data_IF_365195199997
#
_entry.id   IF_365195199997
#
_cell.length_a   1.000
_cell.length_b   1.000
_cell.length_c   1.000
_cell.angle_alpha   90.00
_cell.angle_beta   90.00
_cell.angle_gamma   90.00
#
_symmetry.space_group_name_H-M   'P 1'
#
loop_
_entity.id
_entity.type
_entity.pdbx_description
1 polymer ?
#
# COMPACT_ATOMS: atom_id res chain seq x y z
N UNK A 1 49.35 1.49 13.03
CA UNK A 1 48.81 2.70 13.25
C UNK A 1 48.14 2.83 11.88
N UNK A 2 47.31 2.69 11.77
CA UNK A 2 46.35 3.37 10.22
C UNK A 2 44.70 3.81 11.23
N UNK A 3 44.11 4.72 10.72
CA UNK A 3 43.51 4.96 10.48
C UNK A 3 42.56 4.89 9.93
N UNK A 4 41.26 3.59 10.18
CA UNK A 4 40.12 3.84 9.57
C UNK A 4 39.08 5.03 9.68
N UNK A 5 38.92 5.59 8.18
CA UNK A 5 38.10 6.90 8.29
C UNK A 5 36.44 6.12 7.57
N UNK A 6 35.43 5.89 8.72
CA UNK A 6 34.39 5.40 8.42
C UNK A 6 33.71 6.92 7.72
N UNK A 7 33.07 6.79 6.93
CA UNK A 7 32.06 8.00 5.95
C UNK A 7 30.54 7.29 6.67
N UNK A 8 30.72 8.42 7.40
CA UNK A 8 29.33 8.54 7.86
C UNK A 8 28.42 9.36 6.85
N UNK A 9 27.23 9.24 5.62
CA UNK A 9 26.64 10.16 4.55
C UNK A 9 25.66 10.43 5.76
N UNK A 10 25.41 11.61 5.85
CA UNK A 10 24.62 12.38 6.66
C UNK A 10 23.13 12.90 5.70
N UNK A 11 22.27 12.19 6.28
CA UNK A 11 20.64 12.52 5.29
C UNK A 11 20.65 13.73 6.39
N UNK A 12 21.00 14.66 5.24
CA UNK A 12 20.37 16.56 5.92
C UNK A 12 18.86 16.18 5.65
N UNK A 13 17.89 16.08 6.68
CA UNK A 13 16.29 16.10 6.65
C UNK A 13 16.75 18.09 6.52
N UNK A 14 16.17 18.63 5.53
CA UNK A 14 15.81 19.86 5.55
C UNK A 14 14.16 19.92 6.14
N UNK A 15 14.15 20.72 7.33
CA UNK A 15 13.55 20.59 8.03
C UNK A 15 12.62 22.02 6.94
N UNK A 16 11.71 22.64 6.38
CA UNK A 16 11.30 23.85 6.33
C UNK A 16 10.14 24.07 7.13
N UNK A 17 10.49 25.16 8.45
CA UNK A 17 10.16 26.48 9.03
C UNK A 17 9.02 27.07 8.02
N UNK A 18 7.48 27.28 8.28
CA UNK A 18 6.74 28.02 7.96
C UNK A 18 7.16 29.16 8.84
N UNK A 19 7.23 30.30 8.12
CA UNK A 19 7.70 31.85 8.94
C UNK A 19 5.73 32.21 7.85
N UNK A 20 5.11 32.27 8.91
CA UNK A 20 3.84 33.01 8.74
C UNK A 20 3.71 34.52 8.60
N UNK A 21 3.61 35.13 7.56
CA UNK A 21 3.41 36.59 7.52
C UNK A 21 2.53 36.36 6.69
N UNK A 22 1.43 37.37 7.92
CA UNK A 22 0.10 38.28 7.85
C UNK A 22 0.58 39.42 7.62
N UNK A 23 0.13 39.66 6.42
CA UNK A 23 0.08 41.10 5.31
C UNK A 23 -1.29 40.91 5.02
N UNK A 24 -2.31 41.97 5.44
CA UNK A 24 -3.91 41.91 4.65
C UNK A 24 -3.34 43.26 3.62
N UNK A 25 -3.46 42.63 2.42
CA UNK A 25 -4.45 43.53 1.11
C UNK A 25 -4.78 43.30 0.64
N UNK A 26 -6.39 43.64 0.08
CA UNK A 26 -7.06 42.94 -1.48
C UNK A 26 -7.11 43.38 -2.14
N UNK A 27 -6.47 42.55 -3.12
CA UNK A 27 -7.27 42.07 -4.09
C UNK A 27 -6.94 40.37 -4.59
N UNK A 28 -8.41 39.75 -4.39
CA UNK A 28 -8.43 38.17 -4.40
C UNK A 28 -7.92 37.55 -5.53
N UNK A 29 -6.19 37.91 -6.30
CA UNK A 29 -5.92 36.99 -7.01
C UNK A 29 -5.39 35.42 -5.99
N UNK A 30 -6.46 34.32 -5.64
CA UNK A 30 -6.17 33.71 -5.07
C UNK A 30 -4.27 32.32 -5.66
N UNK A 31 -3.35 32.96 -5.49
CA UNK A 31 -2.26 32.47 -5.05
C UNK A 31 -1.65 31.42 -4.89
N UNK A 32 -1.86 30.79 -6.00
CA UNK A 32 -1.89 28.83 -5.55
C UNK A 32 -0.48 28.57 -5.42
N UNK A 33 -0.43 28.27 -3.96
CA UNK A 33 1.22 27.86 -3.79
C UNK A 33 1.26 26.32 -4.68
N UNK A 34 2.62 26.02 -5.15
CA UNK A 34 2.74 24.76 -5.92
C UNK A 34 3.10 23.68 -5.41
N UNK A 35 2.67 22.65 -5.02
CA UNK A 35 2.65 21.50 -4.20
C UNK A 35 3.43 20.20 -5.58
N UNK A 36 4.66 20.01 -4.55
CA UNK A 36 5.56 19.32 -5.74
C UNK A 36 5.36 17.42 -4.84
N UNK A 37 5.26 16.69 -5.99
CA UNK A 37 5.08 15.48 -5.36
C UNK A 37 6.82 14.85 -4.89
N UNK A 38 6.62 14.07 -4.33
CA UNK A 38 8.38 13.18 -3.95
C UNK A 38 8.73 12.98 -5.29
N UNK A 39 10.11 12.98 -4.68
CA UNK A 39 10.91 12.02 -6.14
C UNK A 39 10.30 10.20 -5.67
N UNK A 40 10.37 10.19 -7.45
CA UNK A 40 9.74 8.31 -7.17
C UNK A 40 11.38 8.12 -8.38
N UNK A 41 11.87 7.02 -8.06
CA UNK A 41 12.58 6.03 -9.02
C UNK A 41 12.06 5.28 -9.84
N UNK A 42 12.92 5.50 -11.19
CA UNK A 42 12.02 4.45 -12.24
C UNK A 42 13.47 4.03 -12.56
N UNK A 43 13.46 2.66 -12.91
CA UNK A 43 14.34 1.98 -13.20
C UNK A 43 14.07 0.69 -14.57
N UNK A 44 15.29 0.75 -15.14
CA UNK A 44 14.75 -0.32 -16.63
C UNK A 44 15.98 -0.33 -17.62
N UNK A 45 16.02 -0.93 -18.83
CA UNK A 45 17.37 -0.95 -20.29
C UNK A 45 16.79 -0.01 -20.96
N UNK A 46 17.87 0.13 -21.99
CA UNK A 46 17.58 0.78 -23.34
C UNK A 46 16.66 -0.16 -23.86
N UNK A 47 15.28 0.71 -24.32
CA UNK A 47 14.20 -0.14 -25.47
C UNK A 47 13.00 0.07 -24.56
N UNK A 48 12.71 0.00 -22.69
CA UNK A 48 11.98 -0.04 -22.25
C UNK A 48 11.42 1.39 -22.33
N UNK A 49 9.87 1.00 -21.94
CA UNK A 49 8.68 2.37 -21.80
C UNK A 49 8.11 2.02 -20.42
N UNK A 50 8.37 3.03 -19.71
CA UNK A 50 8.17 3.40 -18.17
C UNK A 50 6.91 4.09 -17.85
N UNK A 51 5.64 4.47 -17.55
CA UNK A 51 5.53 4.79 -16.80
C UNK A 51 5.12 5.35 -15.18
N UNK A 52 5.06 6.71 -15.45
CA UNK A 52 4.86 7.35 -13.76
C UNK A 52 3.52 8.33 -13.49
N UNK A 53 3.03 7.97 -12.29
CA UNK A 53 2.12 9.29 -12.46
C UNK A 53 2.60 10.85 -11.60
N UNK A 54 1.98 11.78 -11.17
CA UNK A 54 1.99 12.65 -10.24
C UNK A 54 0.73 13.79 -10.46
N UNK A 55 0.42 14.11 -9.36
CA UNK A 55 -0.15 15.57 -9.54
C UNK A 55 0.00 16.57 -9.10
N UNK A 56 -0.47 17.35 -10.08
CA UNK A 56 -0.12 18.95 -10.34
C UNK A 56 -1.29 20.02 -9.84
N UNK A 57 -0.95 20.86 -8.88
CA UNK A 57 -2.04 21.72 -8.47
C UNK A 57 -2.07 23.18 -9.22
N UNK A 58 -1.48 23.28 -10.52
CA UNK A 58 -1.33 24.16 -11.21
C UNK A 58 -0.93 23.97 -12.79
N UNK A 59 -0.67 24.82 -13.65
CA UNK A 59 -0.14 24.60 -14.96
C UNK A 59 1.48 24.36 -14.95
N UNK A 60 1.69 23.25 -15.88
CA UNK A 60 3.29 22.89 -15.13
C UNK A 60 3.94 22.38 -16.86
N UNK A 61 5.18 22.68 -16.76
CA UNK A 61 6.21 21.87 -17.55
C UNK A 61 7.01 21.10 -16.94
N UNK A 62 7.48 19.57 -17.36
CA UNK A 62 8.14 18.55 -17.06
C UNK A 62 9.37 18.66 -17.88
N UNK A 63 10.65 18.51 -17.75
CA UNK A 63 11.81 18.49 -18.89
C UNK A 63 12.53 17.08 -17.94
N UNK A 64 13.50 16.34 -19.02
CA UNK A 64 14.17 15.60 -18.99
C UNK A 64 15.53 15.93 -19.79
N UNK A 65 16.91 15.72 -18.74
CA UNK A 65 17.84 16.44 -18.51
C UNK A 65 18.97 15.70 -19.21
N UNK A 66 18.53 14.39 -20.22
CA UNK A 66 19.06 13.35 -20.78
C UNK A 66 18.75 13.06 -22.14
N UNK A 67 19.69 12.96 -23.29
CA UNK A 67 19.16 12.61 -24.98
C UNK A 67 18.64 11.21 -25.10
N UNK A 68 18.61 10.39 -23.95
CA UNK A 68 18.40 8.96 -24.29
C UNK A 68 16.99 8.75 -22.84
N UNK A 69 16.81 9.73 -22.23
CA UNK A 69 15.30 9.41 -21.73
C UNK A 69 14.51 10.87 -22.14
N UNK A 70 13.40 10.15 -22.72
CA UNK A 70 12.52 11.15 -23.95
C UNK A 70 11.26 10.57 -22.88
N UNK A 71 10.16 11.67 -22.79
CA UNK A 71 8.99 11.85 -22.08
C UNK A 71 7.92 12.01 -23.19
N UNK A 72 6.48 11.23 -22.95
CA UNK A 72 5.47 11.99 -23.99
C UNK A 72 4.35 11.93 -22.83
N UNK A 73 3.27 13.02 -22.91
CA UNK A 73 1.94 12.50 -22.09
C UNK A 73 0.93 12.15 -23.45
N UNK A 74 -0.13 11.00 -23.13
CA UNK A 74 -0.92 10.29 -23.90
C UNK A 74 -0.10 9.41 -25.22
N UNK A 75 -0.17 9.49 -26.03
CA UNK A 75 0.18 8.93 -27.38
C UNK A 75 0.92 10.34 -28.20
N UNK A 76 1.22 11.39 -27.45
CA UNK A 76 2.16 12.40 -27.87
C UNK A 76 3.61 12.06 -28.44
N UNK A 77 4.15 12.24 -29.43
CA UNK A 77 5.66 12.07 -29.69
C UNK A 77 6.77 12.42 -28.43
N UNK A 78 7.31 11.30 -28.49
CA UNK A 78 8.81 11.22 -27.52
C UNK A 78 9.34 12.69 -27.27
N UNK A 79 9.34 13.18 -26.51
CA UNK A 79 9.89 14.93 -26.16
C UNK A 79 11.38 14.69 -25.43
N UNK A 80 11.66 16.00 -25.09
CA UNK A 80 12.23 16.73 -23.62
C UNK A 80 11.76 16.99 -22.80
N UNK A 81 10.85 17.74 -22.78
CA UNK A 81 9.76 18.51 -22.32
C UNK A 81 8.21 18.42 -22.82
N UNK A 82 6.96 18.69 -21.92
CA UNK A 82 5.80 17.99 -22.14
C UNK A 82 5.72 19.23 -21.30
N UNK A 83 3.92 19.82 -21.47
CA UNK A 83 3.50 20.76 -20.49
C UNK A 83 1.97 20.16 -20.43
N UNK A 84 1.33 20.88 -19.32
CA UNK A 84 0.01 20.29 -18.95
C UNK A 84 -0.58 21.52 -18.01
N UNK A 85 -2.37 20.96 -17.58
CA UNK A 85 -2.21 21.74 -16.61
C UNK A 85 -2.88 20.85 -14.93
N UNK A 86 -3.22 21.53 -14.18
CA UNK A 86 -3.48 20.85 -13.03
C UNK A 86 -4.49 19.47 -13.06
N UNK A 87 -4.42 18.50 -11.98
CA UNK A 87 -4.57 17.37 -12.25
C UNK A 87 -4.00 16.52 -11.77
N UNK A 88 -4.23 15.12 -12.00
CA UNK A 88 -3.54 14.06 -11.68
C UNK A 88 -3.09 13.43 -12.89
N UNK A 89 -1.32 13.61 -13.36
CA UNK A 89 -0.81 13.28 -15.01
C UNK A 89 -0.19 12.04 -15.28
N UNK A 90 -0.02 11.15 -16.42
CA UNK A 90 0.29 10.27 -16.38
C UNK A 90 1.17 10.51 -17.64
N UNK A 91 2.98 10.49 -17.21
CA UNK A 91 3.85 10.44 -18.34
C UNK A 91 3.86 9.10 -18.83
N UNK A 92 4.68 8.49 -20.10
CA UNK A 92 5.54 7.69 -20.54
C UNK A 92 6.76 8.19 -20.29
N UNK A 93 7.64 7.58 -20.11
CA UNK A 93 9.53 7.51 -19.73
C UNK A 93 9.97 6.71 -20.93
N UNK A 94 10.28 7.27 -22.18
CA UNK A 94 10.90 6.01 -22.77
C UNK A 94 12.49 5.81 -22.91
N UNK A 95 13.32 5.11 -22.58
CA UNK A 95 14.78 4.64 -22.23
C UNK A 95 15.54 4.43 -23.40
N UNK A 96 15.98 5.19 -24.20
CA UNK A 96 16.69 4.82 -25.81
C UNK A 96 17.95 4.51 -25.45
N UNK A 97 18.24 3.56 -26.57
CA UNK A 97 19.70 3.34 -26.69
C UNK A 97 20.62 4.46 -26.85
N UNK A 98 20.42 5.60 -27.14
CA UNK A 98 21.22 7.06 -27.26
C UNK A 98 22.03 7.32 -26.32
N UNK A 99 23.34 7.37 -26.31
CA UNK A 99 24.11 7.34 -25.44
C UNK A 99 24.34 6.63 -24.30
N UNK A 100 24.55 5.50 -24.74
CA UNK A 100 24.21 3.58 -23.98
C UNK A 100 26.21 3.92 -23.34
N UNK A 101 25.80 3.82 -22.10
CA UNK A 101 26.93 3.44 -21.42
C UNK A 101 26.76 1.98 -20.48
N UNK A 102 28.75 1.98 -20.47
CA UNK A 102 28.92 0.21 -19.44
C UNK A 102 28.32 0.78 -17.93
N UNK A 103 28.00 1.49 -17.75
CA UNK A 103 27.83 1.70 -15.90
C UNK A 103 26.00 2.52 -16.03
N UNK A 104 25.44 2.02 -14.77
CA UNK A 104 24.01 2.78 -14.64
C UNK A 104 24.09 4.05 -15.00
N UNK A 105 23.32 4.92 -15.89
CA UNK A 105 23.01 5.85 -16.07
C UNK A 105 21.84 6.61 -15.67
N UNK A 106 21.69 7.69 -15.06
CA UNK A 106 20.42 8.14 -14.34
C UNK A 106 20.48 9.88 -15.01
N UNK A 107 19.31 9.95 -15.55
CA UNK A 107 18.28 10.96 -16.21
C UNK A 107 17.39 11.83 -14.57
N UNK A 108 17.61 13.36 -14.93
CA UNK A 108 16.32 13.38 -13.85
C UNK A 108 15.10 14.15 -14.98
N UNK A 109 14.28 14.47 -13.96
CA UNK A 109 12.82 14.75 -14.67
C UNK A 109 12.28 15.56 -13.96
N UNK A 110 12.55 17.12 -13.69
CA UNK A 110 12.28 18.58 -13.50
C UNK A 110 11.08 18.93 -13.86
N UNK A 111 10.21 19.11 -12.64
CA UNK A 111 8.88 19.87 -13.22
C UNK A 111 9.03 21.28 -12.68
N UNK A 112 8.24 22.33 -13.40
CA UNK A 112 8.37 23.15 -12.78
C UNK A 112 6.91 23.68 -12.87
N UNK A 113 6.02 24.54 -11.54
CA UNK A 113 5.25 25.30 -11.44
C UNK A 113 5.04 26.56 -10.81
N UNK A 114 4.58 27.31 -10.69
CA UNK A 114 4.23 28.40 -10.26
C UNK A 114 5.95 29.20 -9.80
N UNK A 115 6.55 29.03 -11.10
CA UNK A 115 8.17 29.44 -11.29
C UNK A 115 9.33 28.89 -10.47
N UNK A 116 8.91 27.77 -10.14
CA UNK A 116 9.81 26.80 -9.14
C UNK A 116 9.91 25.81 -9.95
N UNK A 117 11.14 25.25 -9.69
CA UNK A 117 11.86 23.79 -10.21
C UNK A 117 11.95 23.31 -9.39
N UNK A 118 11.70 21.75 -9.57
CA UNK A 118 12.20 20.33 -8.65
C UNK A 118 12.07 18.78 -9.37
N UNK A 119 13.10 18.25 -8.83
CA UNK A 119 13.86 16.91 -9.61
C UNK A 119 12.26 16.21 -8.74
N UNK A 120 11.16 15.15 -9.76
CA UNK A 120 10.05 14.69 -9.38
C UNK A 120 10.58 13.45 -9.54
N UNK A 121 11.44 12.85 -10.39
CA UNK A 121 12.20 11.50 -10.60
C UNK A 121 13.41 11.87 -11.13
N UNK A 122 13.75 10.23 -10.51
CA UNK A 122 14.98 9.80 -10.75
C UNK A 122 15.09 8.51 -11.77
N UNK A 123 15.39 8.75 -13.31
CA UNK A 123 15.27 7.40 -14.29
C UNK A 123 16.63 7.44 -14.44
N UNK A 124 16.73 5.83 -14.35
CA UNK A 124 18.11 5.21 -14.11
C UNK A 124 18.12 3.94 -15.33
N UNK A 125 19.26 4.42 -16.11
CA UNK A 125 19.27 3.16 -17.20
C UNK A 125 19.93 2.34 -17.02
N UNK A 126 19.55 0.84 -16.98
CA UNK A 126 21.08 0.05 -16.84
C UNK A 126 22.19 -0.07 -18.24
N UNK A 127 22.92 -0.61 -17.51
CA UNK A 127 24.26 -0.77 -18.34
C UNK A 127 24.50 -1.98 -19.64
N UNK A 128 24.75 -1.40 -20.64
CA UNK A 128 24.04 -2.40 -21.83
C UNK A 128 24.37 -4.05 -21.82
N UNK A 129 23.53 -4.97 -22.14
CA UNK A 129 23.43 -6.08 -21.64
C UNK A 129 23.30 -6.86 -20.65
N UNK A 130 22.43 -5.81 -19.50
CA UNK A 130 21.85 -6.52 -18.29
C UNK A 130 20.49 -6.27 -18.50
N UNK A 131 19.47 -7.76 -18.03
CA UNK A 131 17.98 -8.33 -18.35
C UNK A 131 17.77 -9.18 -17.38
N UNK A 132 16.36 -8.30 -17.17
CA UNK A 132 15.90 -9.42 -15.99
C UNK A 132 14.59 -9.28 -16.28
N UNK A 133 13.71 -10.38 -16.01
CA UNK A 133 12.56 -10.68 -16.15
C UNK A 133 11.73 -11.11 -14.82
N UNK A 134 10.23 -10.51 -14.89
CA UNK A 134 9.45 -11.44 -13.72
C UNK A 134 8.36 -11.89 -14.14
N UNK A 135 8.54 -12.89 -13.60
CA UNK A 135 7.11 -14.15 -14.49
C UNK A 135 6.29 -14.51 -13.30
N UNK A 136 4.60 -14.16 -14.05
CA UNK A 136 3.88 -14.85 -12.67
C UNK A 136 3.87 -16.48 -12.70
N UNK A 137 2.80 -16.95 -11.75
CA UNK A 137 2.62 -18.58 -11.98
C UNK A 137 2.33 -19.49 -13.10
N UNK A 138 1.62 -18.93 -14.10
CA UNK A 138 1.50 -19.45 -15.29
C UNK A 138 2.60 -19.15 -16.15
N UNK A 139 3.60 -18.52 -15.82
CA UNK A 139 4.70 -18.16 -16.80
C UNK A 139 4.59 -17.43 -17.85
N UNK A 140 3.79 -16.20 -17.18
CA UNK A 140 3.68 -14.52 -18.30
C UNK A 140 4.72 -13.90 -18.22
N UNK A 141 5.17 -12.93 -18.98
CA UNK A 141 6.25 -12.39 -18.38
C UNK A 141 5.54 -10.59 -17.28
N UNK A 142 5.47 -10.71 -16.61
CA UNK A 142 4.77 -9.49 -15.48
C UNK A 142 5.68 -8.01 -15.54
N UNK A 143 6.63 -8.72 -16.14
CA UNK A 143 7.97 -7.03 -16.25
C UNK A 143 7.48 -6.14 -16.14
N UNK A 144 6.75 -5.35 -17.34
CA UNK A 144 6.27 -4.47 -17.65
C UNK A 144 4.27 -4.22 -16.85
N UNK A 145 3.87 -5.07 -17.04
CA UNK A 145 2.77 -4.96 -16.18
C UNK A 145 2.59 -5.03 -14.79
N UNK A 146 3.33 -5.39 -13.92
CA UNK A 146 3.52 -5.68 -12.59
C UNK A 146 2.92 -6.90 -11.87
N UNK A 147 3.24 -6.35 -10.69
CA UNK A 147 3.32 -7.54 -9.64
C UNK A 147 1.49 -6.95 -8.90
N UNK A 148 0.62 -7.90 -8.95
CA UNK A 148 -0.87 -7.40 -8.67
C UNK A 148 -1.12 -8.02 -7.58
N UNK A 149 -2.03 -7.83 -6.83
CA UNK A 149 -2.56 -8.13 -5.47
C UNK A 149 -3.30 -7.02 -5.08
N UNK A 150 -4.80 -8.66 -4.13
CA UNK A 150 -5.62 -7.42 -3.29
C UNK A 150 -5.31 -7.36 -2.30
N UNK A 151 -6.56 -6.92 -1.16
CA UNK A 151 -6.34 -6.92 0.09
C UNK A 151 -5.89 -8.24 0.87
N UNK A 152 -4.93 -8.56 1.61
CA UNK A 152 -4.67 -9.49 2.04
C UNK A 152 -3.97 -10.60 1.69
N UNK A 153 -3.67 -10.30 0.13
CA UNK A 153 -3.38 -11.53 -0.62
C UNK A 153 -1.70 -11.76 -1.09
N UNK A 154 -1.88 -13.16 -0.67
CA UNK A 154 -0.11 -13.53 -1.13
C UNK A 154 -0.32 -13.87 -2.90
N UNK A 155 1.07 -12.80 -3.33
CA UNK A 155 1.41 -13.32 -4.64
C UNK A 155 2.63 -13.87 -4.92
N UNK A 156 2.38 -14.99 -5.92
CA UNK A 156 4.07 -15.85 -5.92
C UNK A 156 4.09 -15.50 -7.07
N UNK A 157 6.10 -15.08 -7.45
CA UNK A 157 6.09 -14.88 -8.94
C UNK A 157 7.64 -15.07 -8.62
N UNK A 158 8.28 -15.44 -10.32
CA UNK A 158 9.79 -15.95 -10.28
C UNK A 158 10.29 -14.87 -11.19
N UNK A 159 11.49 -14.47 -10.65
CA UNK A 159 12.68 -13.38 -11.65
C UNK A 159 13.88 -14.19 -11.76
N UNK A 160 14.11 -13.77 -13.02
CA UNK A 160 14.99 -14.21 -13.39
C UNK A 160 16.06 -13.39 -14.27
N UNK A 161 17.05 -13.24 -13.89
CA UNK A 161 18.51 -12.22 -14.87
C UNK A 161 19.49 -13.15 -15.16
N UNK A 162 20.30 -11.96 -16.18
CA UNK A 162 21.76 -12.96 -16.81
C UNK A 162 22.58 -12.09 -15.67
N UNK A 163 22.44 -11.71 -14.44
CA UNK A 163 23.44 -11.05 -13.45
C UNK A 163 22.62 -11.35 -12.31
N UNK A 164 23.84 -11.25 -11.15
CA UNK A 164 23.28 -11.33 -9.75
C UNK A 164 22.27 -10.54 -9.42
N UNK A 165 21.50 -10.49 -8.56
CA UNK A 165 20.74 -9.32 -8.32
C UNK A 165 20.14 -9.98 -6.78
N UNK A 166 19.50 -8.19 -6.41
CA UNK A 166 19.19 -8.37 -5.02
C UNK A 166 17.52 -7.47 -4.96
N UNK A 167 17.00 -7.79 -4.17
CA UNK A 167 15.72 -6.48 -4.30
C UNK A 167 16.44 -5.33 -3.16
N UNK A 168 16.21 -4.26 -3.57
CA UNK A 168 16.84 -3.34 -3.01
C UNK A 168 16.23 -2.03 -2.42
N UNK A 169 14.98 -2.25 -3.14
CA UNK A 169 13.55 -1.19 -2.73
C UNK A 169 12.23 -1.61 -2.95
N UNK A 170 11.71 -1.96 -1.74
CA UNK A 170 10.18 -2.32 -2.30
C UNK A 170 9.24 -0.79 -1.16
N UNK A 171 8.23 -0.56 -1.67
CA UNK A 171 6.85 0.33 -0.91
C UNK A 171 6.65 -0.62 0.48
N UNK A 172 6.63 0.30 1.12
CA UNK A 172 6.36 -0.01 3.15
C UNK A 172 5.29 -1.12 3.20
N UNK A 173 4.36 -1.03 2.31
CA UNK A 173 3.26 -2.13 2.40
C UNK A 173 3.39 -3.35 1.80
N UNK A 174 4.64 -3.75 1.05
CA UNK A 174 4.77 -5.17 0.68
C UNK A 174 6.05 -5.33 1.54
N UNK A 175 5.55 -6.80 1.52
CA UNK A 175 6.61 -7.85 2.67
C UNK A 175 7.21 -8.78 1.27
N UNK A 176 8.68 -9.18 1.48
CA UNK A 176 8.94 -10.38 0.17
C UNK A 176 9.05 -11.30 1.17
N UNK A 177 8.61 -12.33 0.52
CA UNK A 177 9.15 -13.79 1.18
C UNK A 177 10.43 -14.35 1.97
N UNK A 178 10.65 -13.94 3.10
CA UNK A 178 11.69 -14.24 3.95
C UNK A 178 12.61 -13.06 4.34
N UNK A 179 11.79 -11.70 3.59
CA UNK A 179 11.84 -10.71 3.64
C UNK A 179 13.10 -10.01 3.35
N UNK A 180 13.61 -10.71 2.07
CA UNK A 180 14.77 -10.09 0.79
C UNK A 180 14.75 -11.53 0.04
N UNK A 181 15.07 -10.78 -1.35
CA UNK A 181 14.77 -12.03 -2.69
C UNK A 181 16.61 -11.06 -3.17
N UNK A 182 16.91 -12.56 -3.57
CA UNK A 182 18.25 -12.63 -4.45
C UNK A 182 18.26 -13.60 -5.08
N UNK A 183 19.23 -13.49 -6.82
CA UNK A 183 19.21 -14.13 -7.12
C UNK A 183 20.75 -14.73 -7.87
N UNK A 184 20.86 -15.60 -8.51
CA UNK A 184 22.15 -16.07 -9.46
C UNK A 184 21.92 -15.95 -10.91
N UNK A 185 22.90 -15.30 -11.71
CA UNK A 185 22.60 -15.21 -13.12
C UNK A 185 22.54 -16.83 -13.95
N UNK A 186 21.54 -16.33 -14.70
CA UNK A 186 20.10 -17.27 -15.62
C UNK A 186 19.18 -18.64 -14.54
N UNK A 187 19.76 -18.59 -13.15
CA UNK A 187 18.63 -19.27 -12.60
C UNK A 187 17.48 -18.18 -12.22
N UNK A 188 16.54 -19.30 -12.34
CA UNK A 188 15.01 -18.60 -11.99
C UNK A 188 14.63 -18.67 -10.37
N UNK A 189 14.52 -17.88 -9.95
CA UNK A 189 14.47 -17.46 -8.12
C UNK A 189 12.69 -17.52 -7.79
N UNK A 190 11.81 -18.22 -7.26
CA UNK A 190 10.75 -18.30 -7.13
C UNK A 190 10.91 -17.13 -5.86
N UNK A 191 10.04 -16.43 -5.53
CA UNK A 191 9.47 -15.74 -4.32
C UNK A 191 8.30 -15.23 -4.35
N UNK A 192 7.75 -14.59 -3.57
CA UNK A 192 6.47 -14.38 -3.15
C UNK A 192 6.57 -12.77 -2.26
N UNK A 193 5.18 -12.25 -2.86
CA UNK A 193 4.88 -10.82 -2.27
C UNK A 193 3.59 -10.63 -0.96
N UNK A 194 3.75 -10.05 0.03
CA UNK A 194 2.28 -10.07 0.92
C UNK A 194 1.97 -8.94 0.80
N UNK A 195 0.87 -8.25 0.88
CA UNK A 195 0.73 -6.83 0.99
C UNK A 195 0.26 -6.93 2.40
N UNK A 196 0.65 -5.92 3.09
CA UNK A 196 1.07 -6.12 4.76
C UNK A 196 -0.41 -5.15 4.96
N UNK A 197 -1.42 -5.60 5.43
CA UNK A 197 -2.15 -5.59 6.01
C UNK A 197 -1.90 -4.02 6.95
N UNK A 198 -2.64 -3.43 7.36
CA UNK A 198 -3.05 -2.31 8.11
C UNK A 198 -1.50 -0.56 7.39
N UNK A 199 -1.34 -1.08 6.54
CA UNK A 199 -0.48 0.18 5.65
C UNK A 199 -0.86 0.45 4.70
N UNK A 200 -2.45 0.23 4.25
CA UNK A 200 -3.08 0.76 3.44
C UNK A 200 -4.32 0.32 3.96
N UNK A 201 -4.94 1.59 3.59
CA UNK A 201 -6.72 1.17 4.42
C UNK A 201 -7.50 0.24 2.91
N UNK A 202 -8.35 -0.68 3.48
CA UNK A 202 -8.91 -1.31 2.96
C UNK A 202 -9.97 -0.78 1.43
N UNK A 203 -10.25 0.37 1.65
CA UNK A 203 -10.63 1.41 0.52
C UNK A 203 -10.03 1.84 -0.79
N UNK A 204 -8.56 1.82 -0.48
CA UNK A 204 -7.09 2.60 -1.12
C UNK A 204 -6.63 1.30 -2.13
N UNK A 205 -6.35 1.63 -3.13
CA UNK A 205 -5.77 1.42 -4.30
C UNK A 205 -4.96 1.66 -4.98
N UNK A 206 -3.92 1.17 -5.57
CA UNK A 206 -2.51 1.76 -5.89
C UNK A 206 -2.49 1.38 -7.53
N UNK A 207 -2.90 2.23 -8.67
CA UNK A 207 -2.33 1.98 -9.88
C UNK A 207 -1.26 1.95 -9.96
N UNK A 208 -1.02 1.19 -11.63
CA UNK A 208 0.57 1.03 -12.30
C UNK A 208 1.32 1.98 -12.10
N UNK A 209 0.67 2.91 -12.22
CA UNK A 209 1.52 4.37 -12.71
C UNK A 209 1.59 4.94 -11.54
N UNK A 210 1.30 4.93 -10.45
CA UNK A 210 1.26 5.49 -9.03
C UNK A 210 2.78 5.63 -8.31
N UNK A 211 4.10 5.01 -9.11
CA UNK A 211 4.99 5.29 -8.92
C UNK A 211 5.40 4.36 -8.05
N UNK A 212 4.83 3.02 -7.46
CA UNK A 212 5.37 2.24 -6.70
C UNK A 212 5.74 1.02 -7.36
N UNK A 213 6.80 0.63 -6.85
CA UNK A 213 7.92 -0.05 -7.26
C UNK A 213 8.23 -1.57 -6.49
N UNK A 214 8.86 -2.42 -6.56
CA UNK A 214 10.17 -3.51 -6.48
C UNK A 214 11.44 -3.22 -7.18
N UNK A 215 12.47 -2.71 -6.82
CA UNK A 215 13.63 -2.28 -7.42
C UNK A 215 14.88 -3.77 -7.21
N UNK A 216 15.30 -4.41 -8.45
CA UNK A 216 15.82 -5.44 -8.33
C UNK A 216 17.18 -4.53 -8.76
N UNK A 217 18.41 -4.46 -8.14
CA UNK A 217 19.23 -3.63 -8.50
C UNK A 217 20.47 -5.30 -8.84
N UNK A 218 21.65 -5.17 -8.94
CA UNK A 218 23.08 -5.86 -9.53
C UNK A 218 23.89 -5.28 -8.40
N UNK A 219 25.08 -6.64 -8.21
CA UNK A 219 25.73 -6.70 -7.32
C UNK A 219 26.96 -5.46 -7.59
N UNK A 220 27.34 -5.44 -8.73
CA UNK A 220 28.09 -4.10 -9.46
C UNK A 220 27.35 -3.29 -9.58
N UNK A 221 26.38 -2.66 -8.89
CA UNK A 221 25.18 -2.05 -9.34
C UNK A 221 25.62 -0.81 -10.53
N UNK A 222 25.87 -1.86 -11.63
CA UNK A 222 25.58 -1.60 -13.12
C UNK A 222 24.20 -1.22 -13.46
N UNK A 223 23.06 -2.26 -12.78
CA UNK A 223 21.94 -2.00 -13.27
C UNK A 223 20.75 -2.60 -12.00
N UNK A 224 19.69 -1.57 -12.83
CA UNK A 224 18.59 -1.37 -11.80
C UNK A 224 17.09 -1.74 -12.68
N UNK A 225 16.33 -2.54 -12.31
CA UNK A 225 15.09 -2.66 -12.56
C UNK A 225 14.01 -2.34 -11.38
N UNK A 226 13.26 -1.48 -12.15
CA UNK A 226 11.90 -1.70 -11.08
C UNK A 226 10.42 -2.27 -11.75
N UNK A 227 10.35 -3.26 -11.10
CA UNK A 227 9.04 -4.07 -11.61
C UNK A 227 7.43 -3.00 -10.62
N UNK A 228 6.51 -2.87 -11.24
CA UNK A 228 5.00 -2.07 -11.14
C UNK A 228 4.77 -2.84 -9.80
N UNK A 229 4.22 -2.64 -8.74
CA UNK A 229 3.12 -2.86 -7.62
C UNK A 229 1.66 -2.60 -7.74
N UNK A 230 1.05 -3.55 -7.93
CA UNK A 230 -0.47 -2.82 -8.00
C UNK A 230 -1.06 -3.13 -6.72
N UNK A 231 -2.14 -2.46 -5.57
CA UNK A 231 -2.91 -2.42 -4.98
C UNK A 231 -3.70 -2.39 -5.26
N UNK A 232 -5.23 -3.42 -5.25
CA UNK A 232 -6.39 -3.57 -5.88
C UNK A 232 -7.49 -3.26 -4.60
N UNK A 233 -7.01 -3.07 -3.48
CA UNK A 233 -8.02 -2.86 -2.54
C UNK A 233 -8.44 -3.93 -2.24
N UNK A 234 -9.86 -3.89 -0.96
CA UNK A 234 -10.43 -4.78 -1.01
C UNK A 234 -11.52 -4.92 -1.72
N UNK A 235 -12.15 -5.76 -1.96
CA UNK A 235 -13.81 -5.84 -2.80
C UNK A 235 -14.14 -5.11 -1.84
N UNK A 236 -15.45 -4.41 -2.83
CA UNK A 236 -16.61 -3.52 -2.23
C UNK A 236 -17.59 -4.53 -1.21
N UNK A 237 -17.96 -5.47 -1.75
CA UNK A 237 -18.52 -6.57 -0.96
C UNK A 237 -18.48 -7.31 0.00
N UNK A 238 -17.02 -7.35 0.63
CA UNK A 238 -16.44 -7.81 1.56
C UNK A 238 -16.16 -6.86 2.71
N UNK A 239 -16.15 -7.89 3.88
CA UNK A 239 -15.34 -7.44 4.81
C UNK A 239 -14.55 -8.06 5.76
N UNK A 240 -14.06 -7.86 6.53
CA UNK A 240 -12.34 -8.66 7.11
C UNK A 240 -12.49 -8.04 8.74
N UNK A 241 -12.07 -9.27 9.16
CA UNK A 241 -12.42 -8.55 10.57
C UNK A 241 -10.61 -8.81 11.59
N UNK A 242 -10.45 -8.19 12.09
CA UNK A 242 -8.63 -8.18 12.74
C UNK A 242 -9.01 -8.08 14.46
N UNK A 243 -8.67 -9.41 14.57
CA UNK A 243 -8.45 -9.65 16.20
C UNK A 243 -6.80 -9.72 16.69
N UNK A 244 -6.92 -9.29 18.06
CA UNK A 244 -5.40 -9.19 18.17
C UNK A 244 -5.02 -10.12 18.95
N UNK A 245 -5.58 -11.86 18.64
CA UNK A 245 -5.09 -13.01 19.27
C UNK A 245 -5.45 -13.96 17.96
N UNK A 246 -4.83 -15.22 18.74
CA UNK A 246 -4.82 -16.31 17.17
C UNK A 246 -5.83 -17.00 17.50
N UNK A 247 -7.15 -16.42 18.51
CA UNK A 247 -8.01 -17.18 18.41
C UNK A 247 -9.30 -16.52 18.69
N UNK A 248 -9.55 -16.69 17.10
CA UNK A 248 -10.27 -15.44 16.77
C UNK A 248 -12.27 -15.55 17.36
N UNK A 249 -12.44 -16.85 17.43
CA UNK A 249 -13.49 -17.58 17.70
C UNK A 249 -14.19 -17.97 19.23
N UNK A 250 -12.91 -17.35 20.07
CA UNK A 250 -12.98 -17.64 21.60
C UNK A 250 -14.04 -16.31 21.91
N UNK A 251 -14.84 -16.70 22.79
CA UNK A 251 -15.40 -15.62 23.45
C UNK A 251 -15.45 -14.45 24.24
N UNK A 252 -15.74 -13.34 23.95
CA UNK A 252 -15.52 -12.28 24.62
C UNK A 252 -16.13 -12.02 26.27
N UNK A 253 -15.53 -11.81 26.87
CA UNK A 253 -16.46 -11.54 28.13
C UNK A 253 -15.97 -9.40 28.47
N UNK A 254 -17.09 -9.01 28.75
CA UNK A 254 -16.65 -7.33 28.35
C UNK A 254 -17.04 -6.94 29.71
N UNK A 255 -16.28 -6.20 30.51
CA UNK A 255 -16.78 -5.50 31.54
C UNK A 255 -17.76 -4.30 31.89
N UNK A 256 -19.04 -4.45 32.91
CA UNK A 256 -20.24 -3.81 33.15
C UNK A 256 -20.18 -2.66 32.63
N UNK A 257 -18.66 -1.35 32.93
CA UNK A 257 -18.27 -0.59 31.74
C UNK A 257 -18.41 -0.46 30.81
N UNK A 258 -18.52 -1.33 29.66
CA UNK A 258 -17.85 -1.92 28.12
C UNK A 258 -16.17 -1.49 28.33
N UNK A 259 -15.35 -1.18 28.91
CA UNK A 259 -14.30 -0.91 29.20
C UNK A 259 -12.41 -1.63 28.66
N UNK A 260 -13.45 -2.75 29.40
CA UNK A 260 -12.39 -3.88 29.16
C UNK A 260 -12.66 -5.18 28.76
N UNK A 261 -12.31 -5.53 27.77
CA UNK A 261 -12.47 -7.00 27.24
C UNK A 261 -11.37 -8.02 27.28
N UNK A 262 -12.02 -8.99 27.96
CA UNK A 262 -11.04 -10.44 28.14
C UNK A 262 -11.57 -11.54 27.73
N UNK A 263 -10.36 -12.23 27.11
CA UNK A 263 -10.28 -13.37 26.30
C UNK A 263 -9.63 -14.26 27.15
N UNK A 264 -10.35 -15.40 27.51
CA UNK A 264 -9.49 -17.07 28.06
C UNK A 264 -9.64 -18.02 27.09
N UNK A 265 -8.38 -18.64 27.05
CA UNK A 265 -8.00 -19.41 25.64
C UNK A 265 -6.96 -20.75 26.53
N UNK A 266 -7.19 -21.79 26.57
CA UNK A 266 -6.60 -23.05 26.88
C UNK A 266 -5.73 -23.80 25.65
N UNK A 267 -4.20 -23.77 25.71
CA UNK A 267 -3.27 -24.24 24.69
C UNK A 267 -2.78 -25.25 25.47
N UNK A 268 -2.35 -26.43 24.59
CA UNK A 268 -1.42 -27.43 25.08
C UNK A 268 -1.93 -28.68 25.10
N UNK A 269 -0.77 -29.77 24.82
CA UNK A 269 -1.54 -31.10 24.91
C UNK A 269 -2.45 -31.96 25.82
N UNK A 270 -3.36 -32.40 25.82
CA UNK A 270 -3.88 -33.19 26.80
C UNK A 270 -3.63 -33.61 28.32
N UNK A 271 -4.03 -32.52 29.24
CA UNK A 271 -3.28 -33.17 30.78
C UNK A 271 -2.39 -32.17 30.40
N UNK A 272 -1.73 -31.34 30.05
CA UNK A 272 -0.66 -30.30 29.78
C UNK A 272 -0.73 -29.01 29.89
N UNK A 273 -2.10 -28.65 29.87
CA UNK A 273 -2.98 -27.00 29.12
C UNK A 273 -2.65 -26.14 30.03
N UNK A 274 -2.39 -25.13 29.50
CA UNK A 274 -2.21 -23.72 29.82
C UNK A 274 -3.23 -23.07 29.07
N UNK A 275 -3.61 -22.13 30.38
CA UNK A 275 -4.73 -21.02 30.26
C UNK A 275 -4.12 -20.24 30.67
N UNK A 276 -4.69 -19.01 28.79
CA UNK A 276 -4.39 -17.82 29.43
C UNK A 276 -5.40 -16.87 28.95
N UNK A 277 -5.11 -15.70 29.44
CA UNK A 277 -6.27 -14.88 29.70
C UNK A 277 -5.52 -13.35 29.20
N UNK A 278 -6.25 -12.85 27.85
CA UNK A 278 -5.64 -11.33 27.22
C UNK A 278 -7.14 -10.44 28.05
N UNK A 279 -6.31 -9.46 28.24
CA UNK A 279 -6.66 -8.43 28.90
C UNK A 279 -6.64 -7.08 28.35
N UNK A 280 -7.70 -6.41 27.67
CA UNK A 280 -7.68 -5.26 26.94
C UNK A 280 -8.72 -4.23 27.91
N UNK A 281 -7.79 -3.10 28.28
CA UNK A 281 -8.22 -2.04 29.36
C UNK A 281 -8.41 -0.57 28.38
N UNK A 282 -9.33 0.24 28.94
CA UNK A 282 -9.77 1.35 27.67
C UNK A 282 -9.74 0.81 25.90
N UNK A 283 -9.38 -0.26 25.46
CA UNK A 283 -9.20 -0.13 23.97
C UNK A 283 -10.36 -1.43 23.55
N UNK A 284 -10.53 -1.29 22.17
CA UNK A 284 -11.34 -1.84 21.36
C UNK A 284 -11.09 -3.09 20.93
N UNK A 285 -10.95 -4.65 20.96
CA UNK A 285 -9.67 -5.75 20.42
C UNK A 285 -9.88 -5.82 19.11
N UNK A 286 -11.15 -5.47 18.54
CA UNK A 286 -11.70 -5.64 17.20
C UNK A 286 -11.35 -4.71 16.39
N UNK A 287 -10.96 -4.60 15.42
CA UNK A 287 -11.15 -4.15 13.87
C UNK A 287 -12.01 -4.52 12.92
N UNK A 288 -12.90 -3.86 11.83
CA UNK A 288 -13.85 -4.41 10.95
C UNK A 288 -13.32 -3.85 9.73
N UNK A 289 -12.50 -4.25 9.17
CA UNK A 289 -12.66 -3.44 7.53
C UNK A 289 -13.25 -3.75 6.28
N UNK A 290 -13.43 -2.66 5.70
CA UNK A 290 -14.47 -2.81 4.02
C UNK A 290 -13.99 -1.49 3.20
N UNK A 291 -14.22 -1.81 2.15
CA UNK A 291 -14.17 -0.74 0.98
C UNK A 291 -15.87 -0.84 0.83
N UNK A 292 -16.05 -1.35 1.18
CA UNK A 292 -17.91 -0.79 0.83
C UNK A 292 -18.05 0.92 1.33
N UNK A 293 -19.03 1.35 0.94
CA UNK A 293 -19.45 2.94 1.66
C UNK A 293 -20.67 2.88 2.50
N UNK A 294 -20.58 2.02 2.64
CA UNK A 294 -21.80 1.54 4.03
C UNK A 294 -21.74 0.11 4.00
N UNK A 295 -22.39 -0.30 5.67
CA UNK A 295 -21.97 -1.37 5.98
C UNK A 295 -23.09 -1.32 6.81
N UNK A 296 -23.26 -2.79 7.55
CA UNK A 296 -24.75 -2.92 8.52
C UNK A 296 -24.54 -3.70 9.54
N UNK A 297 -24.90 -3.34 10.71
CA UNK A 297 -24.38 -3.88 11.77
C UNK A 297 -25.81 -5.28 12.40
N UNK A 298 -25.74 -6.24 12.67
CA UNK A 298 -27.10 -7.62 13.00
C UNK A 298 -26.54 -7.71 13.97
N UNK A 299 -27.35 -7.60 15.54
CA UNK A 299 -26.84 -8.16 16.69
C UNK A 299 -28.05 -9.32 17.16
N UNK A 300 -27.44 -10.39 17.24
CA UNK A 300 -28.11 -11.75 17.40
C UNK A 300 -28.21 -11.59 19.21
N UNK A 301 -28.97 -12.16 19.75
CA UNK A 301 -29.15 -12.53 21.45
C UNK A 301 -29.81 -14.32 20.96
N UNK A 302 -28.75 -14.96 21.82
CA UNK A 302 -29.19 -16.35 22.04
C UNK A 302 -30.78 -17.02 22.75
N UNK A 303 -31.10 -17.92 21.87
CA UNK A 303 -32.51 -18.27 22.24
C UNK A 303 -32.60 -19.77 22.55
N UNK A 304 -33.51 -20.23 22.98
CA UNK A 304 -34.01 -21.96 23.15
C UNK A 304 -34.12 -22.11 21.87
N UNK A 305 -34.30 -21.63 21.04
CA UNK A 305 -34.37 -22.04 19.47
C UNK A 305 -33.73 -21.96 18.31
N UNK A 306 -32.71 -21.03 19.05
CA UNK A 306 -31.38 -20.25 17.78
C UNK A 306 -31.08 -18.95 18.38
N UNK A 307 -30.55 -18.06 17.19
CA UNK A 307 -30.24 -17.18 17.51
C UNK A 307 -31.38 -15.93 16.75
N UNK A 308 -31.96 -14.91 17.57
CA UNK A 308 -32.84 -13.89 17.28
C UNK A 308 -32.20 -12.42 16.88
N UNK A 309 -32.02 -11.69 15.78
CA UNK A 309 -31.85 -10.35 15.94
C UNK A 309 -32.47 -9.38 16.60
N UNK A 310 -31.81 -9.00 16.87
CA UNK A 310 -32.66 -7.88 17.75
C UNK A 310 -32.41 -6.06 17.20
N UNK A 311 -33.18 -5.58 17.79
CA UNK A 311 -33.13 -3.76 17.43
C UNK A 311 -32.41 -2.81 18.05
N UNK A 312 -32.45 -3.23 19.34
CA UNK A 312 -31.83 -2.83 20.31
C UNK A 312 -30.58 -2.97 20.85
N UNK A 313 -29.47 -1.83 20.29
CA UNK A 313 -27.95 -2.18 19.72
C UNK A 313 -27.45 -1.30 20.90
N UNK A 314 -26.70 -2.45 21.46
CA UNK A 314 -25.93 -1.72 23.03
C UNK A 314 -24.35 -1.91 22.67
N UNK A 315 -24.44 -2.41 21.00
CA UNK A 315 -23.38 -2.33 19.97
C UNK A 315 -23.23 -1.32 19.37
N UNK A 316 -22.10 -0.41 19.34
CA UNK A 316 -22.08 0.47 18.22
C UNK A 316 -20.47 0.50 17.68
N UNK A 317 -20.23 1.37 16.52
CA UNK A 317 -18.82 1.17 15.65
C UNK A 317 -18.74 3.09 15.65
N UNK A 318 -17.47 3.21 15.64
CA UNK A 318 -16.51 4.41 15.62
C UNK A 318 -15.51 4.33 14.81
N UNK A 319 -14.88 5.23 13.83
CA UNK A 319 -14.42 5.70 12.72
C UNK A 319 -14.81 5.21 11.77
N UNK A 320 -14.13 5.59 10.69
CA UNK A 320 -14.46 5.56 9.15
C UNK A 320 -13.47 5.16 8.32
N UNK A 321 -13.81 4.99 7.14
CA UNK A 321 -13.09 4.50 5.73
C UNK A 321 -12.38 3.07 5.76
N UNK A 322 -12.77 2.62 6.57
CA UNK A 322 -12.87 0.86 6.39
C UNK A 322 -11.59 0.06 7.68
N UNK A 323 -11.33 1.56 8.33
CA UNK A 323 -10.84 1.16 10.11
C UNK A 323 -12.36 1.52 11.44
N UNK A 324 -12.87 0.16 11.23
CA UNK A 324 -14.14 1.02 12.04
C UNK A 324 -14.19 -0.23 13.19
N UNK A 325 -14.15 0.44 14.82
CA UNK A 325 -14.13 -0.26 15.85
C UNK A 325 -15.12 -0.28 16.41
N UNK A 326 -15.54 -1.58 16.96
CA UNK A 326 -16.94 -1.78 17.79
C UNK A 326 -16.83 -1.41 19.15
N UNK A 327 -17.93 -0.78 19.79
CA UNK A 327 -17.62 -0.04 21.54
C UNK A 327 -18.99 -1.11 21.69
N UNK A 328 -18.82 -1.47 22.97
CA UNK A 328 -20.11 -1.75 23.87
C UNK A 328 -20.58 -1.01 25.13
N UNK A 329 -21.99 -0.58 24.92
CA UNK A 329 -21.90 0.59 25.74
C UNK A 329 -22.40 -0.22 27.47
N UNK A 330 -22.42 0.27 28.29
CA UNK A 330 -21.94 0.03 29.72
C UNK A 330 -23.42 -0.40 30.13
N UNK A 331 -23.74 -1.53 30.74
CA UNK A 331 -25.05 -2.75 31.59
C UNK A 331 -24.63 -1.82 33.23
N UNK A 332 -25.52 -1.90 33.58
CA UNK A 332 -25.65 -1.49 35.20
C UNK A 332 -25.46 -2.36 35.92
N UNK A 333 -26.31 -3.70 35.88
CA UNK A 333 -26.20 -5.07 36.44
C UNK A 333 -26.79 -6.31 35.83
N UNK A 334 -26.42 -7.32 35.99
CA UNK A 334 -26.78 -8.47 35.55
C UNK A 334 -25.65 -9.04 34.15
N UNK A 335 -26.09 -10.05 33.21
CA UNK A 335 -25.55 -10.69 32.12
C UNK A 335 -26.12 -10.40 30.39
N UNK A 336 -24.97 -9.66 29.94
CA UNK A 336 -26.38 -9.81 28.81
C UNK A 336 -25.35 -10.85 27.38
N UNK A 337 -25.64 -11.65 26.54
CA UNK A 337 -24.96 -12.29 25.43
C UNK A 337 -25.35 -11.77 24.34
N UNK A 338 -24.69 -11.89 23.28
CA UNK A 338 -24.58 -11.27 21.52
C UNK A 338 -23.85 -11.94 21.17
N UNK A 339 -24.04 -12.36 19.58
CA UNK A 339 -23.17 -12.22 18.46
C UNK A 339 -23.38 -10.97 17.32
N UNK A 340 -22.46 -10.56 17.14
CA UNK A 340 -22.68 -9.60 16.26
C UNK A 340 -22.17 -10.09 14.93
N UNK A 341 -22.80 -9.40 13.80
CA UNK A 341 -22.52 -9.81 12.46
C UNK A 341 -22.39 -8.42 11.67
N UNK A 342 -21.47 -8.20 10.64
CA UNK A 342 -21.28 -7.12 9.58
C UNK A 342 -20.96 -7.43 8.65
N UNK A 343 -21.94 -6.69 7.85
CA UNK A 343 -22.06 -7.18 5.89
C UNK A 343 -21.79 -5.50 5.55
N UNK A 344 -21.82 -5.43 4.50
CA UNK A 344 -21.97 -4.39 3.28
C UNK A 344 -23.09 -4.32 3.12
N UNK A 345 -23.84 -3.12 3.08
CA UNK A 345 -24.93 -2.88 3.40
C UNK A 345 -25.99 -3.74 1.89
N UNK A 346 -25.49 -3.31 1.06
CA UNK A 346 -25.80 -3.79 -0.47
C UNK A 346 -25.94 -5.48 -0.04
N UNK A 347 -25.18 -6.04 0.40
CA UNK A 347 -24.60 -7.56 0.97
C UNK A 347 -26.15 -8.00 1.62
N UNK A 348 -26.43 -7.42 2.84
CA UNK A 348 -27.02 -7.20 3.41
C UNK A 348 -28.74 -7.29 2.97
N UNK A 349 -29.28 -6.51 2.18
CA UNK A 349 -30.45 -5.86 1.64
C UNK A 349 -30.54 -6.95 0.79
N UNK A 350 -29.39 -7.32 0.14
CA UNK A 350 -29.65 -8.62 -1.03
C UNK A 350 -30.29 -10.11 -0.07
N UNK A 351 -29.79 -10.33 0.79
CA UNK A 351 -30.35 -11.52 1.72
C UNK A 351 -31.50 -11.30 1.97
N UNK A 352 -32.08 -10.92 2.57
CA UNK A 352 -33.80 -10.16 2.80
C UNK A 352 -34.45 -10.74 3.64
N UNK A 353 -33.39 -11.13 4.87
CA UNK A 353 -33.59 -11.32 5.91
C UNK A 353 -32.76 -12.00 6.97
N UNK A 354 -32.40 -11.10 8.25
CA UNK A 354 -31.16 -11.21 8.77
C UNK A 354 -30.57 -12.67 9.32
N UNK A 355 -31.98 -13.48 9.46
CA UNK A 355 -31.74 -14.54 10.13
C UNK A 355 -30.71 -15.54 9.07
N UNK A 356 -30.84 -15.63 7.73
CA UNK A 356 -29.81 -15.53 6.79
C UNK A 356 -28.64 -15.70 6.75
N UNK A 357 -27.97 -14.67 7.74
CA UNK A 357 -26.60 -14.63 8.07
C UNK A 357 -25.79 -15.33 9.40
N UNK A 358 -26.82 -16.27 8.93
CA UNK A 358 -26.46 -17.60 10.36
C UNK A 358 -26.26 -18.61 9.70
N UNK A 359 -26.92 -18.72 8.60
CA UNK A 359 -26.95 -20.06 7.66
C UNK A 359 -25.95 -20.32 6.11
N UNK A 360 -25.27 -18.71 6.30
CA UNK A 360 -23.78 -18.81 5.60
C UNK A 360 -22.77 -18.61 5.78
#
# INVERSE_FOLDING_TARGET
MKKLISRYWLVLVALVSVCMFTACSSDDDDVVTPVFPQVQTIAGAAGDVKEFTFDANESWSLSSNKIWCKIAQNDDENGFVINGIAGKQTVKVTLTADDASKDLSVAQLNLKMGGQEVTIAEVHRSAAGYELKVFDVDGNDITETGIEAGYNEYKKFTVKANYRFAATNMPNWVELDGGFMVGRPHEAVAGGAKFKEGVKNAKYAIAKNEGEFITFASEDGKAEFSIPVIYNGMPTNTMDVTYPTSTPWADWTVSLDGKTFSQTGTSGVPGEETTNTFTFSNFVPFTLKTAADDYTLVVFKAQSWGLEAVSEHFVKTTGEGGDIRLTIDALESGERECYVYALPTAEYEALGNPEKMIDE
#
